data_IF_538107100841
#
_entry.id   IF_538107100841
#
_cell.length_a   1.000
_cell.length_b   1.000
_cell.length_c   1.000
_cell.angle_alpha   90.00
_cell.angle_beta   90.00
_cell.angle_gamma   90.00
#
_symmetry.space_group_name_H-M   'P 1'
#
loop_
_entity.id
_entity.type
_entity.pdbx_description
1 polymer ?
#
# COMPACT_ATOMS: atom_id res chain seq x y z
N UNK A 1 38.84 -51.71 5.50
CA UNK A 1 37.69 -50.21 5.64
C UNK A 1 38.83 -49.26 5.55
N UNK A 2 39.62 -49.22 4.33
CA UNK A 2 41.02 -47.99 4.18
C UNK A 2 40.79 -48.10 2.82
N UNK A 3 40.60 -49.22 1.64
CA UNK A 3 40.87 -48.91 0.02
C UNK A 3 39.49 -48.48 -0.90
N UNK A 4 38.37 -48.47 -0.19
CA UNK A 4 37.18 -48.10 -0.34
C UNK A 4 37.24 -46.46 -0.68
N UNK A 5 37.52 -45.22 0.43
CA UNK A 5 37.68 -44.16 0.26
C UNK A 5 38.76 -43.55 -1.00
N UNK A 6 39.91 -44.06 -0.84
CA UNK A 6 40.38 -43.66 -2.42
C UNK A 6 40.31 -43.94 -3.32
N UNK A 7 39.37 -44.52 -3.92
CA UNK A 7 38.39 -44.72 -4.84
C UNK A 7 37.14 -43.43 -5.56
N UNK A 8 36.77 -43.10 -4.47
CA UNK A 8 35.94 -42.55 -4.62
C UNK A 8 36.28 -40.51 -4.93
N UNK A 9 37.32 -40.34 -4.32
CA UNK A 9 38.08 -39.42 -4.58
C UNK A 9 38.97 -38.84 -6.03
N UNK A 10 39.42 -40.08 -6.05
CA UNK A 10 39.94 -39.92 -7.85
C UNK A 10 38.60 -40.03 -8.53
N UNK A 11 37.51 -40.74 -8.69
CA UNK A 11 36.21 -40.34 -9.31
C UNK A 11 35.74 -38.92 -9.41
N UNK A 12 35.62 -38.35 -8.65
CA UNK A 12 35.41 -36.57 -8.26
C UNK A 12 36.76 -35.98 -8.95
N UNK A 13 37.50 -35.77 -8.85
CA UNK A 13 38.53 -35.00 -9.54
C UNK A 13 39.11 -35.29 -11.17
N UNK A 14 38.49 -36.37 -11.98
CA UNK A 14 37.96 -36.82 -13.30
C UNK A 14 36.88 -36.18 -13.72
N UNK A 15 36.01 -36.03 -12.93
CA UNK A 15 34.39 -35.62 -13.94
C UNK A 15 34.58 -34.07 -13.76
N UNK A 16 35.80 -33.01 -13.57
CA UNK A 16 35.63 -31.94 -13.76
C UNK A 16 36.06 -31.36 -14.70
N UNK A 17 36.32 -31.95 -15.60
CA UNK A 17 36.81 -31.12 -16.70
C UNK A 17 36.08 -32.54 -18.33
N UNK A 18 35.20 -32.28 -18.64
CA UNK A 18 35.34 -32.45 -20.24
C UNK A 18 34.05 -33.09 -20.10
N UNK A 19 32.97 -31.84 -21.42
CA UNK A 19 31.80 -32.40 -22.19
C UNK A 19 30.48 -32.75 -21.77
N UNK A 20 29.58 -31.66 -21.38
CA UNK A 20 27.90 -32.02 -20.70
C UNK A 20 26.96 -32.16 -22.37
N UNK A 21 27.88 -33.39 -23.37
CA UNK A 21 26.93 -33.55 -24.58
C UNK A 21 26.67 -34.99 -24.88
N UNK A 22 27.51 -36.02 -24.06
CA UNK A 22 27.55 -37.36 -24.25
C UNK A 22 26.88 -38.22 -23.16
N UNK A 23 26.12 -37.63 -22.37
CA UNK A 23 25.04 -38.29 -21.08
C UNK A 23 23.97 -38.86 -21.33
N UNK A 24 22.87 -37.63 -21.99
CA UNK A 24 21.60 -37.79 -22.58
C UNK A 24 21.07 -38.93 -23.42
N UNK A 25 22.38 -39.40 -24.50
CA UNK A 25 21.68 -40.99 -25.68
C UNK A 25 22.16 -41.86 -24.85
N UNK A 26 23.39 -41.84 -23.75
CA UNK A 26 23.44 -43.25 -23.09
C UNK A 26 22.11 -43.84 -22.58
N UNK A 27 21.37 -42.69 -21.60
CA UNK A 27 20.35 -42.66 -20.56
C UNK A 27 19.11 -43.35 -21.19
N UNK A 28 18.72 -42.74 -22.88
CA UNK A 28 17.89 -42.89 -23.60
C UNK A 28 18.45 -44.28 -24.04
N UNK A 29 18.93 -45.12 -24.58
CA UNK A 29 18.98 -46.15 -24.65
C UNK A 29 19.17 -47.71 -23.37
N UNK A 30 19.58 -46.74 -22.43
CA UNK A 30 19.26 -47.84 -21.32
C UNK A 30 17.35 -47.70 -21.06
N UNK A 31 16.93 -46.52 -20.92
CA UNK A 31 15.01 -46.72 -20.52
C UNK A 31 14.47 -47.53 -21.83
N UNK A 32 15.16 -47.17 -23.25
CA UNK A 32 13.99 -48.19 -24.09
C UNK A 32 14.57 -49.52 -23.93
N UNK A 33 15.58 -50.11 -23.38
CA UNK A 33 15.95 -51.67 -23.59
C UNK A 33 15.04 -53.00 -22.25
N UNK A 34 14.56 -51.42 -20.71
CA UNK A 34 13.89 -51.76 -19.66
C UNK A 34 12.14 -51.65 -20.30
N UNK A 35 11.89 -51.45 -21.14
CA UNK A 35 10.06 -51.06 -21.69
C UNK A 35 9.71 -49.66 -21.07
N UNK A 36 10.45 -48.91 -20.63
CA UNK A 36 9.97 -47.97 -19.65
C UNK A 36 9.76 -46.50 -21.00
N UNK A 37 8.65 -46.46 -21.35
CA UNK A 37 8.40 -45.55 -22.56
C UNK A 37 9.01 -43.81 -21.65
N UNK A 38 9.71 -42.95 -22.71
CA UNK A 38 10.25 -42.18 -22.14
C UNK A 38 8.78 -40.81 -21.89
N UNK A 39 9.07 -39.98 -20.48
CA UNK A 39 7.81 -39.20 -20.10
C UNK A 39 7.35 -38.19 -21.36
N UNK A 40 6.52 -38.04 -22.29
CA UNK A 40 5.97 -37.00 -22.70
C UNK A 40 5.86 -36.01 -21.74
N UNK A 41 6.47 -34.52 -21.96
CA UNK A 41 6.28 -33.28 -21.04
C UNK A 41 4.95 -33.12 -21.63
N UNK A 42 4.11 -33.13 -20.66
CA UNK A 42 2.51 -32.49 -20.98
C UNK A 42 2.95 -31.16 -22.00
N UNK A 43 1.68 -30.65 -22.60
CA UNK A 43 1.86 -29.65 -23.56
C UNK A 43 1.73 -28.19 -22.53
N UNK A 44 2.64 -27.60 -22.38
CA UNK A 44 2.52 -26.23 -21.12
C UNK A 44 1.27 -25.75 -21.48
N UNK A 45 0.67 -25.40 -20.24
CA UNK A 45 -0.66 -24.32 -19.80
C UNK A 45 -0.73 -23.43 -21.04
N UNK A 46 -1.85 -23.38 -21.79
CA UNK A 46 -1.90 -22.06 -22.46
C UNK A 46 -1.47 -20.80 -22.00
N UNK A 47 -0.43 -20.24 -22.63
CA UNK A 47 0.65 -18.68 -22.63
C UNK A 47 -1.03 -18.25 -22.64
N UNK A 48 -1.69 -17.53 -21.61
CA UNK A 48 -2.93 -16.42 -21.74
C UNK A 48 -2.39 -15.37 -22.94
N UNK A 49 -3.06 -15.53 -24.25
CA UNK A 49 -2.94 -14.35 -24.68
C UNK A 49 -2.10 -12.74 -23.90
N UNK A 50 -1.43 -12.27 -24.11
CA UNK A 50 -1.81 -10.81 -23.77
C UNK A 50 -2.53 -9.86 -24.97
N UNK A 51 -3.65 -10.38 -24.48
CA UNK A 51 -4.92 -9.16 -24.91
C UNK A 51 -4.69 -7.94 -23.78
N UNK A 52 -4.42 -7.02 -24.78
CA UNK A 52 -5.00 -5.56 -23.82
C UNK A 52 -6.12 -5.44 -23.77
N UNK A 53 -6.63 -6.59 -22.59
CA UNK A 53 -8.14 -5.99 -21.87
C UNK A 53 -8.06 -4.98 -21.63
N UNK A 54 -8.79 -3.89 -22.53
CA UNK A 54 -9.23 -2.97 -22.25
C UNK A 54 -10.68 -3.10 -20.77
N UNK A 55 -9.98 -3.67 -19.85
CA UNK A 55 -11.37 -3.63 -18.84
C UNK A 55 -12.00 -2.30 -18.72
N UNK A 56 -13.61 -2.08 -19.07
CA UNK A 56 -14.07 -1.21 -18.45
C UNK A 56 -14.30 -1.51 -17.25
N UNK A 57 -14.84 0.27 -16.84
CA UNK A 57 -15.57 0.04 -15.40
C UNK A 57 -16.13 -1.04 -14.95
N UNK A 58 -17.54 -1.30 -15.89
CA UNK A 58 -18.79 -1.72 -16.13
C UNK A 58 -18.39 -2.97 -15.62
N UNK A 59 -16.61 -3.69 -16.06
CA UNK A 59 -16.58 -4.91 -16.66
C UNK A 59 -16.11 -6.07 -15.01
N UNK A 60 -16.64 -5.15 -13.94
CA UNK A 60 -16.13 -5.24 -12.38
C UNK A 60 -17.07 -6.15 -11.94
N UNK A 61 -17.16 -7.08 -10.98
CA UNK A 61 -18.23 -7.72 -10.12
C UNK A 61 -18.86 -6.41 -9.65
N UNK A 62 -20.32 -6.44 -9.44
CA UNK A 62 -21.09 -4.88 -8.35
C UNK A 62 -20.84 -5.55 -7.62
N UNK A 63 -21.00 -4.39 -6.49
CA UNK A 63 -20.48 -4.29 -5.22
C UNK A 63 -21.53 -4.42 -4.35
N UNK A 64 -21.57 -5.15 -3.12
CA UNK A 64 -22.48 -6.07 -2.87
C UNK A 64 -22.45 -4.96 -1.49
N UNK A 65 -21.45 -4.63 -0.79
CA UNK A 65 -21.46 -3.80 0.60
C UNK A 65 -20.82 -2.68 -0.15
N UNK A 66 -21.67 -1.67 0.38
CA UNK A 66 -21.23 -0.20 -0.42
C UNK A 66 -21.19 1.01 1.05
N UNK A 67 -21.21 0.33 1.90
CA UNK A 67 -21.10 1.28 2.98
C UNK A 67 -19.96 2.49 3.14
N UNK A 68 -19.29 1.38 2.95
CA UNK A 68 -17.84 3.00 2.81
C UNK A 68 -17.52 4.01 2.27
N UNK A 69 -18.26 3.58 0.95
CA UNK A 69 -18.44 4.44 -0.28
C UNK A 69 -19.20 5.53 -0.14
N UNK A 70 -20.65 5.05 0.80
CA UNK A 70 -21.64 5.55 1.06
C UNK A 70 -21.26 7.05 2.24
N UNK A 71 -20.68 6.22 2.97
CA UNK A 71 -19.89 7.06 4.40
C UNK A 71 -19.04 8.22 3.76
N UNK A 72 -18.11 7.55 2.67
CA UNK A 72 -16.63 8.66 2.15
C UNK A 72 -17.98 10.25 1.54
N UNK A 73 -19.00 9.84 0.82
CA UNK A 73 -19.73 10.78 0.50
C UNK A 73 -20.72 11.49 1.44
N UNK A 74 -20.59 11.06 2.40
CA UNK A 74 -21.76 11.51 3.74
C UNK A 74 -22.93 10.95 3.09
N UNK A 75 -23.43 9.57 2.57
CA UNK A 75 -24.75 9.46 2.38
C UNK A 75 -24.96 8.44 3.72
N UNK A 76 -26.51 8.12 3.62
CA UNK A 76 -26.75 7.47 5.05
C UNK A 76 -26.16 6.08 4.78
N UNK A 77 -25.78 4.96 6.51
CA UNK A 77 -25.02 4.01 6.22
C UNK A 77 -26.31 3.26 7.18
N UNK A 78 -26.43 2.12 6.63
CA UNK A 78 -26.80 0.83 7.71
C UNK A 78 -25.95 0.32 8.72
N UNK A 79 -24.90 0.56 9.00
CA UNK A 79 -23.74 0.32 10.16
C UNK A 79 -22.60 1.42 9.73
N UNK A 80 -21.70 1.59 10.83
CA UNK A 80 -20.46 2.42 10.58
C UNK A 80 -19.59 1.53 10.31
N UNK A 81 -18.84 1.87 9.16
CA UNK A 81 -18.12 1.16 7.83
C UNK A 81 -16.66 0.95 9.04
N UNK A 82 -16.00 -0.43 8.74
CA UNK A 82 -14.68 -0.50 9.39
C UNK A 82 -13.50 -0.93 8.73
N UNK A 83 -12.63 -0.48 8.46
CA UNK A 83 -11.32 -0.80 8.09
C UNK A 83 -10.04 -0.75 8.83
N UNK A 84 -8.85 -1.12 8.29
CA UNK A 84 -7.38 -0.75 9.30
C UNK A 84 -6.61 -0.50 8.71
N UNK A 85 -5.62 0.30 8.72
CA UNK A 85 -4.52 0.78 8.07
C UNK A 85 -3.48 -0.37 8.54
N UNK A 86 -2.66 -0.70 7.31
CA UNK A 86 -1.80 -2.05 7.45
C UNK A 86 -2.68 -3.61 8.26
N UNK A 87 -4.36 -3.55 7.75
CA UNK A 87 -4.88 -4.54 8.18
C UNK A 87 -4.61 -6.08 7.90
N UNK A 88 -2.97 -5.86 6.16
CA UNK A 88 -2.01 -7.03 5.62
C UNK A 88 -1.01 -6.24 6.10
N UNK A 89 -0.99 -7.75 7.36
CA UNK A 89 0.32 -6.89 8.15
C UNK A 89 0.75 -8.09 9.10
N UNK A 90 2.08 -7.66 9.25
CA UNK A 90 3.16 -8.78 10.28
C UNK A 90 2.17 -9.68 11.33
N UNK A 91 1.22 -8.69 12.18
CA UNK A 91 0.25 -9.17 13.45
C UNK A 91 -0.11 -10.46 12.66
N UNK A 92 -0.43 -10.96 11.55
CA UNK A 92 -1.15 -11.85 10.77
C UNK A 92 0.06 -12.82 10.84
N UNK A 93 -0.30 -14.32 11.45
CA UNK A 93 0.58 -15.46 11.03
C UNK A 93 0.69 -15.62 9.56
N UNK A 94 0.11 -16.06 9.05
CA UNK A 94 -0.39 -16.46 7.05
C UNK A 94 0.55 -15.08 6.35
N UNK A 95 0.34 -13.70 7.09
CA UNK A 95 1.45 -12.79 6.26
C UNK A 95 2.96 -12.95 6.36
N UNK A 96 3.14 -13.39 7.93
CA UNK A 96 4.63 -13.90 8.28
C UNK A 96 5.07 -14.80 7.22
N UNK A 97 4.22 -16.01 7.22
CA UNK A 97 4.80 -17.26 6.31
C UNK A 97 5.03 -17.05 5.04
N UNK A 98 4.12 -15.93 4.23
CA UNK A 98 4.26 -15.28 2.72
C UNK A 98 5.84 -14.87 2.80
N UNK A 99 5.74 -13.97 3.70
CA UNK A 99 7.21 -13.09 3.76
C UNK A 99 8.56 -13.57 4.48
N UNK A 100 8.68 -14.99 4.96
CA UNK A 100 9.32 -15.53 4.90
C UNK A 100 10.20 -16.41 3.59
N UNK A 101 9.08 -16.47 3.02
CA UNK A 101 9.26 -17.25 1.46
C UNK A 101 10.11 -16.46 0.29
N UNK A 102 8.87 -14.73 0.22
CA UNK A 102 9.82 -13.99 -0.64
C UNK A 102 10.02 -12.67 0.44
N UNK A 103 11.11 -12.09 -0.45
CA UNK A 103 10.97 -10.30 -0.02
C UNK A 103 10.10 -9.57 -0.22
N UNK A 104 10.46 -8.47 0.57
CA UNK A 104 9.19 -7.24 0.46
C UNK A 104 8.92 -7.03 -1.09
N UNK A 105 9.67 -6.20 -1.56
CA UNK A 105 9.52 -6.10 -3.11
C UNK A 105 8.64 -7.00 -4.03
N UNK A 106 9.28 -8.01 -3.79
CA UNK A 106 9.19 -9.62 -4.42
C UNK A 106 7.64 -9.40 -4.44
N UNK A 107 6.91 -9.85 -3.58
CA UNK A 107 5.45 -9.70 -2.93
C UNK A 107 5.09 -8.45 -3.78
N UNK A 108 5.33 -6.97 -3.82
CA UNK A 108 4.62 -5.90 -4.29
C UNK A 108 4.24 -5.90 -5.47
N UNK A 109 5.98 -6.58 -6.35
CA UNK A 109 5.71 -6.86 -7.34
C UNK A 109 5.23 -7.87 -8.32
N UNK A 110 4.43 -9.16 -7.39
CA UNK A 110 3.82 -10.25 -7.58
C UNK A 110 2.49 -9.81 -7.63
N UNK A 111 1.35 -9.86 -8.22
CA UNK A 111 0.00 -9.25 -8.56
C UNK A 111 -0.83 -10.38 -7.93
N UNK A 112 -0.20 -11.83 -8.11
CA UNK A 112 -0.92 -12.88 -7.13
C UNK A 112 -0.26 -12.85 -5.68
N UNK A 113 0.77 -12.84 -5.25
CA UNK A 113 1.47 -12.51 -3.80
C UNK A 113 0.68 -11.44 -3.64
N UNK A 114 0.66 -10.14 -3.94
CA UNK A 114 0.20 -8.75 -3.51
C UNK A 114 -1.47 -9.07 -3.07
N UNK A 115 -1.99 -10.03 -3.97
CA UNK A 115 -3.66 -9.85 -4.33
C UNK A 115 -3.94 -10.84 -2.58
N UNK A 116 -2.86 -12.49 -2.74
CA UNK A 116 -2.69 -13.36 -1.38
C UNK A 116 -3.07 -12.52 0.11
N UNK A 117 -1.86 -11.56 -0.13
CA UNK A 117 -1.64 -10.93 1.32
C UNK A 117 -2.67 -10.05 1.13
N UNK A 118 -3.67 -9.28 0.89
CA UNK A 118 -4.58 -8.52 0.98
C UNK A 118 -5.88 -9.10 0.91
N UNK A 119 -5.71 -10.51 0.60
CA UNK A 119 -7.39 -11.26 1.06
C UNK A 119 -6.92 -11.54 2.22
N UNK A 120 -5.79 -12.11 2.91
CA UNK A 120 -5.86 -12.48 4.34
C UNK A 120 -6.86 -11.89 5.40
N UNK A 121 -7.08 -10.74 5.86
CA UNK A 121 -8.05 -9.99 6.92
C UNK A 121 -9.12 -10.15 6.85
N UNK A 122 -9.43 -9.66 5.26
CA UNK A 122 -11.13 -10.46 4.95
C UNK A 122 -11.56 -11.92 5.25
N UNK A 123 -10.54 -12.77 5.13
CA UNK A 123 -10.95 -14.16 5.65
C UNK A 123 -10.94 -14.21 6.90
N UNK A 124 -10.93 -13.56 7.92
CA UNK A 124 -10.28 -13.51 9.48
C UNK A 124 -11.76 -12.67 9.33
N UNK A 125 -12.01 -11.10 9.43
CA UNK A 125 -12.70 -9.96 9.73
C UNK A 125 -13.93 -9.86 8.89
N UNK A 126 -14.64 -9.47 9.77
CA UNK A 126 -15.85 -8.77 8.62
C UNK A 126 -15.22 -7.27 8.36
N UNK A 127 -14.47 -7.16 7.83
CA UNK A 127 -14.14 -5.82 7.44
C UNK A 127 -14.87 -4.91 6.77
N UNK A 128 -15.31 -3.67 5.81
CA UNK A 128 -15.85 -3.55 4.72
C UNK A 128 -14.98 -2.18 3.69
N UNK A 129 -13.63 -2.79 3.75
CA UNK A 129 -12.94 -2.53 2.72
C UNK A 129 -11.89 -3.41 2.86
N UNK A 130 -11.38 -3.54 1.96
CA UNK A 130 -10.08 -3.89 1.49
C UNK A 130 -8.94 -2.90 1.36
N UNK A 131 -7.83 -2.74 0.89
CA UNK A 131 -6.83 -2.11 0.59
C UNK A 131 -5.40 -2.90 -0.20
N UNK A 132 -5.12 -2.05 -1.24
CA UNK A 132 -4.22 -3.24 -2.04
C UNK A 132 -2.95 -3.45 -1.27
N UNK A 133 -2.34 -4.50 -1.27
CA UNK A 133 -1.00 -4.53 -0.79
C UNK A 133 -0.03 -3.99 -1.48
N UNK A 134 0.86 -2.54 -1.22
CA UNK A 134 1.62 -2.36 -1.76
C UNK A 134 2.77 -1.82 -0.91
N UNK A 135 3.52 -0.98 -1.20
CA UNK A 135 4.56 0.47 -0.77
C UNK A 135 4.71 1.97 -1.08
N UNK A 136 4.38 3.13 -0.27
CA UNK A 136 4.63 4.16 -0.90
C UNK A 136 5.57 4.26 -1.74
N UNK A 137 7.20 3.74 -1.18
CA UNK A 137 8.75 4.01 -1.95
C UNK A 137 8.56 3.43 -3.05
N UNK A 138 7.49 2.69 -3.97
CA UNK A 138 7.32 2.36 -5.35
C UNK A 138 7.39 2.78 -6.26
N UNK A 139 6.81 4.70 -6.00
CA UNK A 139 7.38 5.82 -6.74
C UNK A 139 8.84 6.43 -6.89
N UNK A 140 9.32 6.30 -6.00
CA UNK A 140 10.74 6.56 -5.51
C UNK A 140 11.59 5.38 -6.33
N UNK A 141 11.65 4.08 -6.33
CA UNK A 141 11.91 3.07 -6.87
C UNK A 141 11.49 3.12 -8.49
N UNK A 142 10.27 3.25 -8.81
CA UNK A 142 10.25 3.88 -10.52
C UNK A 142 10.54 4.99 -11.01
N UNK A 143 11.08 5.86 -9.85
CA UNK A 143 12.02 7.27 -10.37
C UNK A 143 13.61 6.72 -10.18
N UNK A 144 13.72 5.44 -10.13
CA UNK A 144 15.33 5.00 -10.60
C UNK A 144 16.16 4.85 -9.13
N UNK A 145 15.46 5.44 -7.96
CA UNK A 145 16.04 5.22 -6.77
C UNK A 145 15.95 4.03 -6.08
N UNK A 146 17.35 3.03 -5.97
CA UNK A 146 17.49 2.08 -5.04
C UNK A 146 16.74 2.03 -3.71
N UNK A 147 15.69 1.09 -3.27
CA UNK A 147 15.16 1.04 -2.11
C UNK A 147 15.05 -0.58 -1.85
N UNK A 148 15.92 -0.74 -0.43
CA UNK A 148 15.60 -2.05 0.20
C UNK A 148 14.92 -2.16 1.21
N UNK A 149 14.24 -3.48 1.65
CA UNK A 149 13.72 -3.66 3.05
C UNK A 149 14.43 -4.28 3.07
N UNK A 150 15.12 -3.52 4.78
CA UNK A 150 16.01 -4.50 5.80
C UNK A 150 15.18 -4.90 6.60
N UNK A 151 15.09 -6.36 7.49
CA UNK A 151 14.79 -6.91 7.96
C UNK A 151 15.32 -5.80 9.83
N UNK A 152 14.19 -5.76 10.93
CA UNK A 152 14.26 -4.79 11.77
C UNK A 152 14.46 -3.56 11.68
N UNK A 153 14.89 -2.89 10.17
CA UNK A 153 15.17 -1.60 9.88
C UNK A 153 14.03 -0.92 9.59
N UNK A 154 13.18 -1.52 8.10
CA UNK A 154 12.56 -1.32 7.46
C UNK A 154 13.29 -0.83 6.15
N UNK A 155 12.48 0.46 5.73
CA UNK A 155 13.42 0.64 4.46
C UNK A 155 14.09 1.60 4.46
N UNK A 156 15.59 1.23 3.60
CA UNK A 156 16.47 1.97 3.65
C UNK A 156 17.23 2.17 1.86
N UNK A 157 17.28 3.46 1.45
CA UNK A 157 17.83 3.84 0.43
C UNK A 157 19.54 4.33 0.67
N UNK A 158 20.15 3.76 -0.36
CA UNK A 158 21.67 3.63 -0.07
C UNK A 158 22.65 4.71 -0.57
N UNK A 159 21.35 5.12 -1.59
CA UNK A 159 22.18 6.13 -2.38
C UNK A 159 21.01 7.30 -1.82
N UNK A 160 21.19 7.96 -1.15
CA UNK A 160 19.39 8.81 -1.32
C UNK A 160 20.24 10.24 -1.94
N UNK A 161 19.38 11.41 -1.82
CA UNK A 161 19.76 12.60 -2.91
C UNK A 161 20.05 13.52 -1.89
N UNK A 162 21.49 13.67 -2.05
CA UNK A 162 22.47 14.88 -1.01
C UNK A 162 22.25 16.12 -1.28
N UNK A 163 22.28 16.64 -2.72
CA UNK A 163 22.18 18.07 -3.06
C UNK A 163 21.40 17.93 -4.57
N UNK A 164 21.01 19.49 -4.96
CA UNK A 164 20.08 19.60 -6.21
C UNK A 164 20.79 19.01 -7.41
N UNK A 165 22.26 18.85 -7.47
CA UNK A 165 22.92 17.43 -8.86
C UNK A 165 22.09 16.44 -8.83
N UNK A 166 21.85 15.89 -7.31
CA UNK A 166 20.97 14.60 -7.74
C UNK A 166 19.57 14.76 -8.12
N UNK A 167 18.89 15.50 -8.66
CA UNK A 167 17.59 15.57 -9.27
C UNK A 167 17.66 15.03 -10.64
N UNK A 168 19.13 15.20 -11.40
CA UNK A 168 19.39 14.68 -12.61
C UNK A 168 19.72 13.50 -12.94
N UNK A 169 18.99 12.40 -11.62
CA UNK A 169 19.51 11.07 -12.47
C UNK A 169 17.96 10.68 -11.97
N UNK A 170 16.75 11.62 -11.44
CA UNK A 170 15.31 10.85 -11.47
C UNK A 170 15.13 10.38 -13.03
N UNK A 171 14.49 9.28 -13.16
CA UNK A 171 13.71 8.72 -14.12
C UNK A 171 12.37 9.10 -14.19
N UNK A 172 11.54 10.18 -14.82
CA UNK A 172 10.45 10.61 -14.99
C UNK A 172 9.91 9.90 -16.24
N UNK A 173 10.62 9.47 -17.27
CA UNK A 173 9.89 8.72 -18.59
C UNK A 173 9.57 7.12 -18.08
N UNK A 174 8.07 6.49 -18.36
CA UNK A 174 8.12 5.37 -18.42
C UNK A 174 7.73 4.87 -16.55
N UNK A 175 7.26 6.01 -15.75
CA UNK A 175 7.57 5.36 -13.96
C UNK A 175 5.84 4.96 -14.11
N UNK A 176 4.77 5.05 -14.85
CA UNK A 176 4.06 4.40 -14.89
C UNK A 176 4.04 2.90 -15.32
N UNK A 177 4.52 2.77 -16.11
CA UNK A 177 4.97 1.62 -16.89
C UNK A 177 6.16 0.60 -16.08
N UNK A 178 7.05 1.37 -15.05
CA UNK A 178 7.64 0.32 -14.73
C UNK A 178 6.24 0.53 -12.94
N UNK A 179 5.48 0.91 -12.90
CA UNK A 179 4.25 0.50 -12.09
C UNK A 179 3.21 -0.23 -12.02
N UNK A 180 3.24 -0.76 -13.62
CA UNK A 180 1.88 -1.55 -13.87
C UNK A 180 1.91 -2.64 -13.21
N UNK A 181 2.51 -3.67 -12.47
CA UNK A 181 2.60 -4.56 -11.49
C UNK A 181 1.46 -4.06 -10.77
N UNK A 182 1.33 -2.67 -10.26
CA UNK A 182 0.36 -2.47 -9.06
C UNK A 182 -1.45 -2.33 -9.80
N UNK A 183 -1.18 -2.09 -11.05
CA UNK A 183 -2.19 -1.68 -11.62
C UNK A 183 -3.01 -3.32 -11.63
N UNK A 184 -2.24 -4.17 -12.42
CA UNK A 184 -1.44 -5.37 -12.58
C UNK A 184 -2.98 -6.39 -11.09
N UNK A 185 -2.13 -6.07 -9.96
CA UNK A 185 -2.61 -6.19 -8.52
C UNK A 185 -4.37 -5.65 -8.74
N UNK A 186 -4.47 -4.30 -8.86
CA UNK A 186 -5.44 -3.93 -8.33
C UNK A 186 -6.51 -4.57 -8.98
N UNK A 187 -6.29 -4.72 -10.87
CA UNK A 187 -7.55 -5.24 -11.47
C UNK A 187 -7.84 -7.05 -10.77
N UNK A 188 -6.86 -7.49 -10.67
CA UNK A 188 -6.68 -8.97 -9.86
C UNK A 188 -7.55 -9.65 -8.80
N UNK A 189 -7.54 -8.08 -7.87
CA UNK A 189 -7.91 -7.81 -6.47
C UNK A 189 -9.23 -7.27 -6.53
N UNK A 190 -9.63 -6.87 -7.62
CA UNK A 190 -10.75 -6.39 -7.36
C UNK A 190 -11.76 -7.25 -8.54
N UNK A 191 -11.44 -8.14 -9.20
CA UNK A 191 -12.24 -9.46 -9.18
C UNK A 191 -12.27 -10.52 -8.33
N UNK A 192 -11.33 -10.87 -7.59
CA UNK A 192 -11.18 -11.57 -6.13
C UNK A 192 -12.23 -11.20 -5.40
N UNK A 193 -12.21 -10.15 -5.09
CA UNK A 193 -13.30 -9.59 -4.08
C UNK A 193 -14.47 -10.02 -4.65
N UNK A 194 -14.88 -10.24 -5.33
CA UNK A 194 -16.06 -10.43 -6.10
C UNK A 194 -17.49 -9.13 -5.72
N UNK A 195 -17.08 -8.38 -5.45
CA UNK A 195 -17.83 -7.03 -4.94
C UNK A 195 -18.24 -7.58 -3.35
N UNK A 196 -17.01 -8.35 -2.75
CA UNK A 196 -17.42 -8.27 -1.59
C UNK A 196 -17.43 -6.47 -0.60
N UNK A 197 -16.58 -5.81 -0.85
CA UNK A 197 -16.38 -4.64 0.03
C UNK A 197 -15.75 -3.94 -1.06
N UNK A 198 -15.48 -2.73 -0.79
CA UNK A 198 -14.17 -1.51 -2.04
C UNK A 198 -13.30 -2.14 -1.70
N UNK A 199 -12.46 -1.77 -2.69
CA UNK A 199 -10.63 -1.45 -2.77
C UNK A 199 -10.34 -0.61 -2.90
N UNK A 200 -8.91 -0.16 -1.99
CA UNK A 200 -8.67 1.07 -1.76
C UNK A 200 -7.21 1.05 -2.84
N UNK A 201 -6.85 2.30 -3.49
CA UNK A 201 -5.98 2.33 -3.49
C UNK A 201 -5.02 3.25 -2.78
N UNK A 202 -3.92 3.34 -3.34
CA UNK A 202 -3.13 4.78 -2.27
C UNK A 202 -1.70 5.65 -2.67
N UNK A 203 -0.92 6.17 -2.11
CA UNK A 203 0.07 6.47 -2.52
C UNK A 203 1.05 7.45 -1.17
N UNK A 204 2.19 7.79 -0.92
CA UNK A 204 2.59 8.80 -0.09
C UNK A 204 2.50 9.92 -0.56
N UNK A 205 2.28 10.63 0.12
CA UNK A 205 1.97 12.11 0.08
C UNK A 205 3.74 12.72 -0.48
N UNK A 206 3.65 14.05 -1.31
CA UNK A 206 4.89 14.34 -2.07
C UNK A 206 5.93 14.28 -1.12
N UNK A 207 5.97 15.39 0.58
CA UNK A 207 6.63 15.45 1.51
C UNK A 207 6.99 14.19 2.09
N UNK A 208 6.20 13.78 2.03
CA UNK A 208 6.43 12.30 2.83
C UNK A 208 7.81 11.33 1.85
N UNK A 209 7.15 11.40 0.74
CA UNK A 209 8.43 10.57 -0.10
C UNK A 209 9.86 11.58 -0.38
N UNK A 210 9.58 12.41 -0.50
CA UNK A 210 11.10 13.69 -0.59
C UNK A 210 11.59 13.15 1.06
N UNK A 211 11.17 13.01 1.95
CA UNK A 211 11.33 12.85 2.95
C UNK A 211 12.18 11.31 3.42
N UNK A 212 11.66 10.70 2.74
CA UNK A 212 12.78 9.07 2.80
C UNK A 212 13.76 9.08 1.65
N UNK A 213 13.59 9.99 0.32
CA UNK A 213 14.37 9.73 -0.97
C UNK A 213 15.53 10.76 -0.38
N UNK A 214 15.39 11.78 0.76
CA UNK A 214 16.83 12.75 0.83
C UNK A 214 17.09 12.09 2.80
N UNK A 215 16.83 11.85 3.23
CA UNK A 215 16.96 11.00 4.68
C UNK A 215 17.68 9.56 4.50
N UNK A 216 17.43 8.61 3.85
CA UNK A 216 17.93 7.39 3.28
C UNK A 216 16.89 6.63 4.05
N UNK A 217 15.81 6.73 3.96
CA UNK A 217 15.23 5.91 5.26
C UNK A 217 13.94 6.95 6.02
N UNK A 218 13.49 5.92 6.71
CA UNK A 218 12.87 6.33 7.98
C UNK A 218 13.88 7.42 9.09
N UNK A 219 13.33 8.91 9.10
CA UNK A 219 13.66 9.47 10.57
C UNK A 219 12.33 10.27 11.32
N UNK A 220 13.77 10.47 12.33
CA UNK A 220 12.71 11.06 13.93
C UNK A 220 12.33 12.20 13.81
N UNK A 221 13.44 12.87 12.61
CA UNK A 221 13.54 14.60 12.74
C UNK A 221 13.23 14.69 11.32
N UNK A 222 13.12 14.28 10.66
CA UNK A 222 13.48 14.96 9.15
C UNK A 222 14.34 15.66 8.98
N UNK A 223 15.25 16.19 9.53
CA UNK A 223 16.15 17.45 9.87
C UNK A 223 17.46 17.37 8.14
N UNK A 224 17.58 16.28 7.47
CA UNK A 224 18.16 16.37 6.14
C UNK A 224 16.93 16.73 5.11
N UNK A 225 15.66 16.59 5.03
CA UNK A 225 15.10 16.85 4.22
C UNK A 225 14.21 18.57 4.25
N UNK A 226 14.04 19.17 6.17
CA UNK A 226 14.22 20.07 6.28
C UNK A 226 15.42 21.47 5.92
N UNK A 227 16.59 20.66 6.14
CA UNK A 227 17.57 21.32 5.71
C UNK A 227 18.04 21.70 3.91
N UNK A 228 16.78 20.65 3.01
CA UNK A 228 16.42 20.85 1.72
C UNK A 228 15.94 21.80 1.44
N UNK A 229 14.51 22.34 2.60
CA UNK A 229 13.63 23.78 2.44
C UNK A 229 14.18 24.84 2.76
N UNK A 230 15.36 24.66 3.54
CA UNK A 230 16.21 26.10 4.19
C UNK A 230 17.14 26.58 3.11
N UNK A 231 18.14 25.39 2.74
CA UNK A 231 19.23 25.49 1.91
C UNK A 231 19.13 25.43 0.30
N UNK A 232 18.26 24.60 -0.15
CA UNK A 232 17.79 24.21 -1.60
C UNK A 232 16.43 24.61 -1.88
N UNK A 233 15.97 25.53 -1.70
CA UNK A 233 14.70 25.86 -1.66
C UNK A 233 13.68 25.85 -3.09
N UNK A 234 14.20 26.41 -4.38
CA UNK A 234 14.05 26.01 -5.49
C UNK A 234 13.88 24.04 -5.97
N UNK A 235 15.36 23.60 -5.55
CA UNK A 235 15.00 22.09 -5.86
C UNK A 235 13.92 21.31 -4.63
N UNK A 236 13.94 22.02 -3.88
CA UNK A 236 13.34 20.90 -3.16
C UNK A 236 11.52 21.52 -3.89
N UNK A 237 11.12 22.64 -4.03
CA UNK A 237 9.95 23.10 -5.05
C UNK A 237 10.41 21.96 -5.73
N UNK A 238 10.70 22.06 -7.34
CA UNK A 238 10.98 21.19 -8.01
C UNK A 238 11.21 19.31 -7.95
N UNK A 239 11.53 19.01 -6.79
CA UNK A 239 11.51 17.84 -6.03
C UNK A 239 9.77 17.42 -5.67
N UNK A 240 9.18 18.23 -5.27
CA UNK A 240 7.82 17.96 -4.82
C UNK A 240 6.60 18.39 -5.96
N UNK A 241 7.22 18.87 -6.84
CA UNK A 241 6.44 19.20 -8.05
C UNK A 241 6.76 17.88 -8.75
N UNK A 242 7.89 17.34 -8.85
CA UNK A 242 8.33 15.92 -9.87
C UNK A 242 6.99 14.81 -8.64
N UNK A 243 7.62 14.57 -7.58
CA UNK A 243 6.26 13.60 -6.84
C UNK A 243 5.05 14.35 -7.23
N UNK A 244 4.73 15.30 -7.20
CA UNK A 244 3.06 15.48 -7.18
C UNK A 244 2.76 14.79 -9.01
N UNK A 245 3.04 15.42 -9.86
CA UNK A 245 3.05 14.43 -11.18
C UNK A 245 3.09 13.03 -11.22
N UNK A 246 4.24 12.36 -10.74
CA UNK A 246 4.00 11.01 -10.56
C UNK A 246 3.19 10.72 -9.47
N UNK A 247 3.05 11.36 -8.85
CA UNK A 247 1.33 10.97 -7.60
C UNK A 247 0.53 10.45 -8.04
N UNK A 248 -0.04 12.05 -9.44
CA UNK A 248 -1.59 11.78 -9.97
C UNK A 248 -1.35 11.28 -10.93
N UNK A 249 -0.45 10.60 -11.82
CA UNK A 249 -0.16 9.71 -12.81
C UNK A 249 -0.23 8.52 -12.28
N UNK A 250 -0.40 8.11 -11.19
CA UNK A 250 0.10 6.92 -10.47
C UNK A 250 -1.58 6.47 -9.43
N UNK A 251 -2.21 7.61 -9.29
CA UNK A 251 -3.40 7.31 -8.62
C UNK A 251 -4.41 7.15 -9.61
N UNK A 252 -4.35 7.89 -11.23
CA UNK A 252 -5.16 7.79 -12.18
C UNK A 252 -4.74 6.37 -12.84
N UNK A 253 -4.08 6.26 -12.99
CA UNK A 253 -3.75 4.91 -12.97
C UNK A 253 -4.41 3.83 -12.42
N UNK A 254 -4.32 3.73 -10.88
CA UNK A 254 -4.84 2.47 -9.97
C UNK A 254 -6.25 2.90 -10.09
N UNK A 255 -7.34 4.02 -10.02
CA UNK A 255 -8.71 4.07 -10.48
C UNK A 255 -9.04 3.10 -12.03
N UNK A 256 -8.45 3.53 -12.99
CA UNK A 256 -8.17 2.88 -14.07
C UNK A 256 -8.22 1.39 -13.84
N UNK A 257 -7.41 1.02 -12.79
CA UNK A 257 -7.17 -0.70 -12.69
C UNK A 257 -8.32 -1.30 -11.89
N UNK A 258 -8.97 -0.36 -11.27
CA UNK A 258 -10.52 -0.52 -10.74
C UNK A 258 -10.38 -0.75 -8.97
N UNK A 259 -9.57 0.26 -8.70
CA UNK A 259 -9.13 1.28 -7.51
C UNK A 259 -11.16 1.91 -7.21
N UNK A 260 -11.85 1.72 -5.86
CA UNK A 260 -12.91 2.55 -5.73
C UNK A 260 -12.61 3.49 -4.55
N UNK A 261 -11.46 3.63 -3.98
CA UNK A 261 -11.57 4.37 -3.12
C UNK A 261 -9.91 5.21 -3.37
N UNK A 262 -9.29 6.15 -3.20
CA UNK A 262 -8.20 6.44 -2.84
C UNK A 262 -7.81 6.85 -1.27
N UNK A 263 -6.49 6.62 -0.76
CA UNK A 263 -5.75 7.27 0.25
C UNK A 263 -4.50 7.91 -0.27
N UNK A 264 -4.06 9.15 0.29
CA UNK A 264 -3.13 9.81 0.29
C UNK A 264 -2.57 10.28 1.82
N UNK A 265 -1.35 9.43 1.64
CA UNK A 265 -0.73 9.40 3.20
C UNK A 265 0.47 10.21 3.30
N UNK A 266 0.21 11.45 3.93
CA UNK A 266 1.28 12.55 4.28
C UNK A 266 1.50 11.96 6.09
N UNK A 267 2.42 10.80 5.80
CA UNK A 267 2.71 10.70 7.02
C UNK A 267 3.76 10.70 7.81
N UNK A 268 4.50 12.17 6.92
CA UNK A 268 5.71 12.92 8.32
C UNK A 268 5.20 14.18 8.34
N UNK A 269 4.01 14.77 8.06
CA UNK A 269 3.69 16.08 8.29
C UNK A 269 3.70 16.27 9.60
N UNK A 270 4.25 15.58 10.66
CA UNK A 270 4.63 15.77 12.39
C UNK A 270 5.54 16.62 12.08
N UNK A 271 6.55 16.17 11.69
CA UNK A 271 7.48 16.77 11.03
C UNK A 271 7.67 18.09 10.95
N UNK A 272 6.86 19.53 10.42
CA UNK A 272 6.41 20.48 10.08
C UNK A 272 5.79 21.02 10.84
N UNK A 273 6.46 22.74 11.19
CA UNK A 273 5.40 23.24 12.00
C UNK A 273 3.83 23.67 10.77
N UNK A 274 3.16 24.39 11.28
CA UNK A 274 1.67 24.50 10.71
C UNK A 274 2.26 25.70 9.30
N UNK A 275 2.97 26.37 9.54
CA UNK A 275 3.33 27.54 8.46
C UNK A 275 4.27 26.59 7.39
N UNK A 276 5.01 25.65 7.72
CA UNK A 276 5.61 25.18 6.92
C UNK A 276 4.67 23.76 6.21
N UNK A 277 3.75 22.77 6.71
CA UNK A 277 2.72 22.46 6.37
C UNK A 277 2.05 22.96 5.39
N UNK A 278 1.63 24.04 5.68
CA UNK A 278 0.82 24.98 4.28
C UNK A 278 1.39 25.57 3.59
N UNK A 279 2.35 25.89 3.11
CA UNK A 279 3.57 26.25 2.32
C UNK A 279 4.33 25.35 1.49
N UNK A 280 4.17 23.92 2.31
CA UNK A 280 5.54 22.72 1.25
C UNK A 280 4.00 21.69 1.48
N UNK A 281 3.76 20.92 1.97
CA UNK A 281 2.85 19.53 2.13
C UNK A 281 1.44 20.35 1.21
N UNK A 282 0.70 21.28 1.93
CA UNK A 282 -0.82 21.29 1.67
C UNK A 282 -0.91 21.95 0.37
N UNK A 283 -0.06 22.83 -0.60
CA UNK A 283 0.10 22.92 -1.85
C UNK A 283 -0.17 21.99 -2.80
N UNK A 284 0.84 20.59 -2.64
CA UNK A 284 0.78 19.36 -3.45
C UNK A 284 -0.46 19.00 -2.81
N UNK A 285 -0.57 18.95 -1.75
CA UNK A 285 -2.48 17.68 -1.06
C UNK A 285 -3.31 17.99 -2.14
N UNK A 286 -3.52 19.34 -2.10
CA UNK A 286 -4.55 19.80 -3.13
C UNK A 286 -4.43 19.95 -4.62
N UNK A 287 -3.27 20.00 -5.05
CA UNK A 287 -2.81 19.97 -6.61
C UNK A 287 -3.27 18.60 -6.90
N UNK A 288 -2.94 17.21 -6.16
CA UNK A 288 -3.19 16.00 -6.40
C UNK A 288 -4.62 16.01 -6.64
N UNK A 289 -5.53 16.22 -5.82
CA UNK A 289 -7.00 16.31 -5.92
C UNK A 289 -7.74 17.19 -7.11
N UNK A 290 -7.35 18.03 -7.77
CA UNK A 290 -7.97 18.53 -8.76
C UNK A 290 -7.05 18.03 -9.65
N UNK A 291 -5.66 17.97 -9.99
CA UNK A 291 -5.03 17.55 -11.23
C UNK A 291 -5.92 16.27 -11.52
N UNK A 292 -5.86 14.81 -10.87
CA UNK A 292 -6.38 13.86 -10.61
C UNK A 292 -8.11 13.65 -11.37
N UNK A 293 -8.66 14.69 -10.89
CA UNK A 293 -10.54 14.76 -11.06
C UNK A 293 -10.03 15.41 -12.55
N UNK A 294 -9.37 15.84 -12.81
CA UNK A 294 -9.49 16.36 -14.34
C UNK A 294 -8.48 15.46 -15.51
N UNK A 295 -7.92 14.81 -14.63
CA UNK A 295 -7.35 14.00 -15.36
C UNK A 295 -8.76 12.71 -15.81
N UNK A 296 -9.18 12.19 -14.80
CA UNK A 296 -10.05 11.28 -14.68
C UNK A 296 -11.42 12.03 -15.34
N UNK A 297 -11.49 12.94 -15.89
CA UNK A 297 -12.93 13.64 -16.44
C UNK A 297 -12.25 13.57 -18.18
N UNK A 298 -10.93 14.01 -18.60
CA UNK A 298 -10.29 14.44 -19.82
C UNK A 298 -10.39 12.85 -20.54
N UNK A 299 -10.48 11.57 -19.89
CA UNK A 299 -10.40 10.12 -20.41
C UNK A 299 -11.77 9.70 -19.97
N UNK A 300 -12.89 10.05 -19.57
CA UNK A 300 -14.18 9.75 -19.36
C UNK A 300 -14.45 8.39 -18.11
N UNK A 301 -13.00 8.50 -17.12
CA UNK A 301 -12.76 7.78 -16.11
C UNK A 301 -13.75 8.00 -14.71
N UNK A 302 -14.89 7.50 -14.11
CA UNK A 302 -15.49 7.94 -13.04
C UNK A 302 -13.96 8.40 -11.42
N UNK A 303 -14.79 9.54 -11.03
CA UNK A 303 -14.11 9.90 -10.24
C UNK A 303 -14.21 8.55 -8.93
N UNK A 304 -13.49 9.16 -7.96
CA UNK A 304 -13.59 8.01 -6.77
C UNK A 304 -13.78 8.92 -5.19
N UNK A 305 -14.15 8.55 -4.06
CA UNK A 305 -13.48 9.82 -2.81
C UNK A 305 -12.23 9.40 -3.12
N UNK A 306 -11.57 10.06 -2.12
CA UNK A 306 -10.51 10.55 -2.00
C UNK A 306 -9.96 10.44 -0.39
N UNK A 307 -9.20 10.40 0.45
CA UNK A 307 -9.16 10.41 2.07
C UNK A 307 -7.39 11.14 1.65
N UNK A 308 -7.06 11.83 2.75
CA UNK A 308 -6.19 12.60 2.67
C UNK A 308 -6.06 12.24 4.37
N UNK A 309 -4.85 11.69 5.03
CA UNK A 309 -4.20 11.59 6.08
C UNK A 309 -3.10 11.75 6.29
N UNK A 310 -2.89 13.55 7.14
CA UNK A 310 -1.63 13.56 7.59
C UNK A 310 -1.58 13.34 8.73
N UNK A 311 -1.03 12.89 9.26
CA UNK A 311 -0.30 12.40 10.36
C UNK A 311 0.71 13.65 11.51
N UNK A 312 -0.12 13.85 12.46
CA UNK A 312 -0.07 15.41 13.18
C UNK A 312 -0.01 16.35 12.71
N UNK A 313 -0.65 16.48 11.75
CA UNK A 313 -1.34 18.04 11.32
C UNK A 313 -2.42 17.87 11.80
N UNK A 314 -2.96 17.86 12.63
CA UNK A 314 -4.21 18.18 13.09
C UNK A 314 -4.47 19.21 14.00
N UNK A 315 -3.70 20.51 13.90
CA UNK A 315 -3.62 21.67 13.87
C UNK A 315 -4.10 22.94 12.74
N UNK A 316 -3.88 21.83 11.02
CA UNK A 316 -4.60 22.33 10.17
C UNK A 316 -5.84 21.71 9.48
N UNK A 317 -6.72 21.08 10.72
CA UNK A 317 -7.82 20.33 9.95
C UNK A 317 -9.10 20.89 9.34
N UNK A 318 -9.33 22.60 9.27
CA UNK A 318 -9.77 23.79 8.79
C UNK A 318 -9.60 23.77 7.30
N UNK A 319 -7.74 24.08 7.12
CA UNK A 319 -6.77 24.34 5.86
C UNK A 319 -7.03 22.84 5.32
N UNK A 320 -7.13 21.77 5.55
CA UNK A 320 -7.20 20.56 5.02
C UNK A 320 -8.39 20.48 4.34
N UNK A 321 -9.70 20.60 4.91
CA UNK A 321 -11.02 20.52 4.85
C UNK A 321 -11.57 21.57 3.28
N UNK A 322 -10.87 22.36 3.78
CA UNK A 322 -11.07 23.06 1.94
C UNK A 322 -10.05 22.35 0.42
N UNK A 323 -9.25 21.11 0.84
CA UNK A 323 -8.46 20.94 -0.17
C UNK A 323 -9.10 20.01 -1.05
N UNK A 324 -10.78 19.66 -0.90
CA UNK A 324 -11.54 18.91 -1.77
C UNK A 324 -11.96 17.77 -1.80
N UNK A 325 -10.78 16.98 0.08
CA UNK A 325 -10.84 15.87 0.00
C UNK A 325 -11.86 15.53 0.43
N UNK A 326 -13.19 13.89 -0.08
CA UNK A 326 -14.13 14.22 0.54
C UNK A 326 -13.55 13.17 1.78
N UNK A 327 -12.67 12.39 2.26
CA UNK A 327 -12.37 12.28 3.67
C UNK A 327 -11.08 12.87 4.34
N UNK A 328 -11.32 13.17 5.48
CA UNK A 328 -10.18 13.44 6.28
C UNK A 328 -9.88 12.67 7.12
N UNK A 329 -8.23 11.76 7.38
CA UNK A 329 -7.97 10.52 8.22
C UNK A 329 -7.33 10.81 9.18
N UNK A 330 -7.75 10.65 10.63
CA UNK A 330 -7.51 11.69 11.79
C UNK A 330 -6.40 10.55 12.61
N UNK A 331 -4.95 11.18 13.05
CA UNK A 331 -4.56 10.37 14.14
C UNK A 331 -5.36 10.41 15.58
N UNK A 332 -4.65 9.71 16.73
CA UNK A 332 -5.53 9.39 17.78
C UNK A 332 -5.03 10.89 18.50
N UNK A 333 -4.88 11.85 18.17
CA UNK A 333 -4.62 12.86 19.41
C UNK A 333 -5.33 13.80 19.14
N UNK A 334 -5.88 13.87 18.57
CA UNK A 334 -7.58 14.88 18.83
C UNK A 334 -8.69 13.80 18.98
N UNK A 335 -9.42 14.68 19.96
CA UNK A 335 -11.08 14.64 19.83
C UNK A 335 -11.79 14.50 18.89
N UNK A 336 -12.73 13.43 18.52
CA UNK A 336 -13.77 13.69 17.61
C UNK A 336 -14.44 14.30 17.55
N UNK A 337 -15.33 14.93 18.26
CA UNK A 337 -16.02 15.90 18.45
C UNK A 337 -15.57 17.44 18.10
N UNK A 338 -14.18 17.77 18.95
CA UNK A 338 -13.08 18.35 18.05
C UNK A 338 -12.97 18.66 16.81
N UNK A 339 -12.88 17.61 16.32
CA UNK A 339 -12.27 17.41 15.02
C UNK A 339 -13.78 17.65 13.91
N UNK A 340 -14.95 17.35 14.81
CA UNK A 340 -16.24 17.12 13.90
C UNK A 340 -15.86 19.13 13.95
N UNK A 341 -16.22 19.85 14.89
CA UNK A 341 -16.78 21.53 15.29
C UNK A 341 -15.71 22.16 14.49
N UNK A 342 -14.14 21.57 13.73
CA UNK A 342 -13.23 22.47 13.16
C UNK A 342 -13.48 21.83 12.03
N UNK A 343 -13.55 20.70 11.52
CA UNK A 343 -13.86 20.61 9.74
C UNK A 343 -15.27 20.85 9.29
N UNK A 344 -16.73 20.72 10.18
CA UNK A 344 -17.40 20.94 9.73
C UNK A 344 -18.88 19.66 9.41
N UNK A 345 -19.73 20.09 8.62
CA UNK A 345 -20.69 19.32 8.48
C UNK A 345 -20.76 18.31 7.26
N UNK A 346 -19.77 18.75 6.41
CA UNK A 346 -19.88 18.12 5.20
C UNK A 346 -18.26 17.61 4.21
N UNK A 347 -17.44 17.28 5.70
CA UNK A 347 -16.16 16.33 5.27
C UNK A 347 -16.33 15.06 6.27
N UNK A 348 -16.20 14.40 5.50
CA UNK A 348 -16.42 12.63 6.48
C UNK A 348 -14.77 12.25 7.05
N UNK A 349 -15.57 12.36 8.29
CA UNK A 349 -13.96 11.77 9.22
C UNK A 349 -13.91 9.74 9.09
N UNK A 350 -12.26 9.97 9.04
CA UNK A 350 -12.19 8.94 9.44
C UNK A 350 -10.70 8.59 10.63
N UNK A 351 -11.09 7.63 11.45
CA UNK A 351 -10.62 7.45 12.34
C UNK A 351 -10.82 7.07 13.57
N UNK A 352 -10.46 6.82 15.27
CA UNK A 352 -9.09 7.37 15.32
C UNK A 352 -8.21 6.71 16.27
N UNK A 353 -8.81 5.77 17.08
CA UNK A 353 -8.42 4.77 17.50
C UNK A 353 -7.00 4.66 18.20
N UNK A 354 -6.41 5.24 18.86
CA UNK A 354 -4.68 4.61 19.30
C UNK A 354 -4.37 3.55 19.13
N UNK A 355 -3.78 3.15 17.67
CA UNK A 355 -2.90 1.48 17.69
C UNK A 355 -2.66 0.81 18.86
N UNK A 356 -2.11 1.28 20.18
CA UNK A 356 -2.06 1.12 21.29
C UNK A 356 -2.71 0.51 22.19
N UNK A 357 -3.83 1.24 21.76
CA UNK A 357 -5.06 0.51 22.72
C UNK A 357 -5.94 -0.79 22.33
N UNK A 358 -5.06 -1.23 21.17
CA UNK A 358 -5.26 -2.60 20.20
C UNK A 358 -4.56 -3.73 21.51
N UNK A 359 -4.26 -3.49 22.32
CA UNK A 359 -2.93 -4.11 23.58
C UNK A 359 -4.17 -4.48 24.28
N UNK A 360 -4.79 -3.71 25.01
CA UNK A 360 -5.54 -3.75 26.28
C UNK A 360 -6.40 -5.07 26.20
N UNK A 361 -7.03 -5.37 27.80
CA UNK A 361 -7.99 -6.30 27.68
C UNK A 361 -9.38 -6.07 26.40
N UNK A 362 -10.17 -7.68 25.94
CA UNK A 362 -11.18 -7.54 25.01
C UNK A 362 -11.93 -6.74 25.60
N UNK A 363 -12.78 -6.11 26.40
CA UNK A 363 -13.75 -5.45 27.40
C UNK A 363 -13.58 -3.96 27.41
N UNK A 364 -12.16 -3.54 27.77
CA UNK A 364 -11.87 -2.50 28.26
C UNK A 364 -11.47 -1.92 25.89
N UNK A 365 -10.71 -2.60 25.25
CA UNK A 365 -10.36 -2.19 24.27
C UNK A 365 -11.95 -1.53 23.78
N UNK A 366 -13.01 -2.68 23.56
CA UNK A 366 -14.49 -2.54 23.48
C UNK A 366 -15.26 -1.07 24.00
N UNK A 367 -14.88 -1.01 24.88
CA UNK A 367 -15.67 0.51 25.90
C UNK A 367 -15.41 1.49 24.83
N UNK A 368 -13.33 1.55 24.74
CA UNK A 368 -13.03 2.55 24.11
C UNK A 368 -13.60 2.66 22.53
N UNK A 369 -13.62 1.35 21.81
CA UNK A 369 -14.26 1.66 20.48
C UNK A 369 -15.50 2.16 20.25
N UNK A 370 -16.63 1.79 21.29
CA UNK A 370 -18.06 1.75 21.93
C UNK A 370 -17.88 3.55 21.94
N UNK A 371 -17.16 4.10 22.63
CA UNK A 371 -16.73 5.49 23.38
C UNK A 371 -16.50 6.30 21.88
N UNK A 372 -15.60 5.83 21.28
CA UNK A 372 -14.99 6.37 19.91
C UNK A 372 -16.05 6.63 19.14
N UNK A 373 -16.90 5.44 18.85
CA UNK A 373 -17.96 5.81 17.79
C UNK A 373 -19.05 6.77 18.22
N UNK A 374 -19.56 7.14 19.31
CA UNK A 374 -20.15 7.47 20.04
C UNK A 374 -19.96 9.16 19.87
N UNK A 375 -19.23 9.44 19.87
CA UNK A 375 -18.40 10.41 19.70
C UNK A 375 -18.71 11.12 18.24
N UNK A 376 -18.08 10.41 17.41
CA UNK A 376 -17.84 10.54 15.74
C UNK A 376 -19.58 10.84 15.48
N UNK A 377 -20.44 9.40 16.10
CA UNK A 377 -22.13 9.31 15.67
C UNK A 377 -21.58 8.29 14.07
N UNK A 378 -22.82 8.30 13.56
CA UNK A 378 -23.11 7.30 12.71
C UNK A 378 -22.84 7.80 11.03
N UNK A 379 -23.08 9.47 11.28
CA UNK A 379 -22.83 10.32 9.87
C UNK A 379 -21.49 10.53 9.60
N UNK A 380 -21.11 10.61 7.97
CA UNK A 380 -19.55 11.13 7.85
C UNK A 380 -18.71 10.85 8.54
N UNK A 381 -18.75 9.05 9.07
CA UNK A 381 -17.73 9.17 10.01
C UNK A 381 -17.83 7.27 9.19
N UNK A 382 -15.85 7.02 9.12
CA UNK A 382 -15.39 6.00 8.93
C UNK A 382 -14.51 5.37 10.06
N UNK A 383 -14.91 4.39 10.69
CA UNK A 383 -14.19 3.67 11.81
C UNK A 383 -12.58 3.19 11.16
N UNK A 384 -11.61 3.76 12.02
CA UNK A 384 -10.13 3.43 11.73
C UNK A 384 -9.41 3.50 13.18
N UNK A 385 -8.02 3.10 12.96
CA UNK A 385 -7.26 3.45 13.97
C UNK A 385 -6.56 4.69 13.27
N UNK A 386 -6.27 5.45 14.28
CA UNK A 386 -5.36 6.96 13.64
C UNK A 386 -3.75 6.44 13.48
N UNK A 387 -3.27 5.21 13.26
CA UNK A 387 -2.25 4.78 12.39
C UNK A 387 -2.16 3.41 12.27
N UNK A 388 -1.20 3.07 11.34
CA UNK A 388 -1.42 1.78 11.18
C UNK A 388 -0.95 0.52 12.55
N UNK A 389 -1.89 -0.46 12.37
CA UNK A 389 -1.35 -1.72 13.37
C UNK A 389 -0.71 -1.98 13.42
N UNK A 390 0.28 -2.38 14.44
CA UNK A 390 1.44 -2.62 15.19
C UNK A 390 1.92 -4.08 14.71
N UNK A 391 3.16 -4.83 14.52
CA UNK A 391 3.02 -6.24 14.25
C UNK A 391 3.27 -7.08 15.52
N UNK A 392 3.04 -6.84 16.66
CA UNK A 392 2.78 -7.37 17.67
C UNK A 392 1.40 -7.72 18.16
N UNK A 393 0.34 -6.68 17.78
CA UNK A 393 -1.19 -6.63 18.20
C UNK A 393 -1.67 -7.75 17.77
N UNK A 394 -2.40 -8.05 19.23
CA UNK A 394 -3.02 -9.49 19.29
C UNK A 394 -4.14 -10.14 18.17
N UNK A 395 -4.61 -10.79 17.46
CA UNK A 395 -5.50 -10.68 16.73
C UNK A 395 -6.31 -10.50 17.27
N UNK A 396 -7.05 -11.42 18.60
CA UNK A 396 -8.25 -10.65 19.49
C UNK A 396 -8.51 -9.32 19.47
N UNK A 397 -7.49 -8.62 19.40
CA UNK A 397 -7.81 -6.92 19.48
C UNK A 397 -8.37 -6.63 18.12
N UNK A 398 -8.21 -7.27 17.10
CA UNK A 398 -8.97 -6.48 15.74
C UNK A 398 -10.13 -7.30 15.26
N UNK A 399 -10.63 -8.60 15.96
CA UNK A 399 -12.11 -9.06 16.54
C UNK A 399 -12.79 -8.14 17.15
N UNK A 400 -12.13 -7.95 17.96
CA UNK A 400 -13.09 -6.84 19.27
C UNK A 400 -13.30 -5.44 18.38
N UNK A 401 -12.25 -4.90 17.59
CA UNK A 401 -12.43 -3.44 17.32
C UNK A 401 -13.75 -3.73 16.11
N UNK A 402 -13.42 -4.54 15.13
CA UNK A 402 -14.52 -4.82 14.07
C UNK A 402 -15.38 -4.99 14.67
N UNK A 403 -15.92 -5.94 15.66
CA UNK A 403 -17.40 -6.85 16.17
C UNK A 403 -17.92 -4.88 17.00
N UNK A 404 -17.36 -4.49 18.05
CA UNK A 404 -17.28 -3.45 18.61
C UNK A 404 -17.95 -1.84 18.07
N UNK A 405 -17.20 -2.08 16.73
CA UNK A 405 -17.84 -0.42 15.60
C UNK A 405 -19.17 -1.02 14.87
N UNK A 406 -19.09 -2.60 14.60
CA UNK A 406 -20.71 -2.94 14.19
C UNK A 406 -21.69 -3.64 14.57
N UNK A 407 -21.28 -3.07 16.36
CA UNK A 407 -22.60 -3.03 17.31
C UNK A 407 -22.66 -2.11 17.66
N UNK A 408 -22.10 -0.98 17.85
CA UNK A 408 -22.01 0.46 17.97
C UNK A 408 -23.61 1.19 17.91
N UNK A 409 -23.99 1.58 16.80
CA UNK A 409 -25.12 2.52 16.35
C UNK A 409 -25.53 1.58 14.56
#
# INVERSE_FOLDING_TARGET
MVESFGRLLLMRLLLGFLGGLLTATLIVALMARQGIAPFEPEPSSPVLPQARISVGWDDFPPLKNDNLLRAARGEPVDRVPVWVMRQAGRYLPEFQEVRAKHDFFTVCRTPELACEVTMQPLRRFDLDASIIFSDILVIPQALGITVEMKPGVGPVLPEPLVGPADLGRLNQTGTIERLKYVGEAITMMRRMLEGKVPLFGFTGAPWTLMGYMIEGGGSKTMSKAKGWLADHPEASQKLLDILTDQVVDYLVMQVKAGAQMLQVFESSADHLSKEQFLSVSLPCLKRIRVDLLRKLADEGVPAVPMVLFAKGAMHSLEEMAQTGYEVLGLDWTIDPEEARKRVGPNVTLQGNLDPQDMYKPPEELRELVLTMVRKFGKHRYIANLGHGITPQTPIEGMSVLVQAVHDAL
#
